data_IF_577169586679
#
_entry.id   IF_577169586679
#
_cell.length_a   1.000
_cell.length_b   1.000
_cell.length_c   1.000
_cell.angle_alpha   90.00
_cell.angle_beta   90.00
_cell.angle_gamma   90.00
#
_symmetry.space_group_name_H-M   'P 1'
#
loop_
_entity.id
_entity.type
_entity.pdbx_description
1 polymer ?
#
# COMPACT_ATOMS: atom_id res chain seq x y z
N UNK A 1 -6.49 -26.06 -21.03
CA UNK A 1 -6.56 -25.69 -19.58
C UNK A 1 -5.22 -24.96 -18.76
N UNK A 2 -4.59 -23.43 -18.91
CA UNK A 2 -3.49 -23.19 -18.38
C UNK A 2 -4.24 -22.62 -17.01
N UNK A 3 -3.28 -23.01 -15.52
CA UNK A 3 -3.30 -22.33 -14.52
C UNK A 3 -2.29 -21.40 -14.59
N UNK A 4 -3.34 -20.14 -14.36
CA UNK A 4 -2.33 -18.45 -14.14
C UNK A 4 -1.83 -18.81 -12.61
N UNK A 5 -0.77 -18.81 -12.84
CA UNK A 5 0.05 -18.23 -11.13
C UNK A 5 -0.50 -16.65 -11.08
N UNK A 6 -1.17 -16.90 -9.80
CA UNK A 6 -1.21 -15.88 -8.93
C UNK A 6 0.46 -15.10 -8.60
N UNK A 7 0.83 -14.35 -9.09
CA UNK A 7 2.02 -13.55 -8.38
C UNK A 7 1.66 -12.38 -7.75
N UNK A 8 1.79 -13.13 -5.99
CA UNK A 8 1.88 -11.79 -5.02
C UNK A 8 3.43 -11.32 -4.27
N UNK A 9 3.36 -9.88 -4.75
CA UNK A 9 4.55 -9.18 -4.63
C UNK A 9 4.19 -8.33 -3.25
N UNK A 10 4.49 -8.42 -1.97
CA UNK A 10 4.48 -7.60 -1.22
C UNK A 10 5.55 -6.96 -0.71
N UNK A 11 6.05 -5.75 -0.60
CA UNK A 11 7.58 -5.13 -0.11
C UNK A 11 6.93 -3.99 1.03
N UNK A 12 7.55 -4.29 2.09
CA UNK A 12 7.36 -3.67 3.08
C UNK A 12 8.65 -2.16 3.34
N UNK A 13 8.80 -0.87 3.21
CA UNK A 13 9.83 -0.43 3.18
C UNK A 13 9.72 0.26 4.42
N UNK A 14 10.47 0.48 5.19
CA UNK A 14 10.93 1.43 6.62
C UNK A 14 11.33 2.61 5.72
N UNK A 15 10.96 3.69 5.86
CA UNK A 15 11.92 5.15 5.67
C UNK A 15 12.52 5.52 6.83
N UNK A 16 13.81 6.00 6.91
CA UNK A 16 14.46 7.06 7.66
C UNK A 16 15.23 7.71 7.55
N UNK A 17 14.68 8.79 7.60
CA UNK A 17 15.33 9.97 6.84
C UNK A 17 16.74 10.02 7.26
N UNK A 18 17.42 8.94 6.22
CA UNK A 18 18.98 9.63 5.71
C UNK A 18 19.46 8.92 4.89
N UNK A 19 19.43 6.88 5.06
CA UNK A 19 19.76 6.11 4.77
C UNK A 19 18.47 4.96 4.34
N UNK A 20 18.79 4.58 3.00
CA UNK A 20 17.95 2.94 2.73
C UNK A 20 19.06 1.91 3.08
N UNK A 21 17.98 1.17 4.52
CA UNK A 21 18.76 -0.22 4.65
C UNK A 21 17.50 -1.18 3.96
N UNK A 22 18.19 -2.15 3.27
CA UNK A 22 17.31 -3.66 3.21
C UNK A 22 17.82 -4.49 4.07
N UNK A 23 17.07 -4.64 4.70
CA UNK A 23 17.48 -5.74 6.07
C UNK A 23 16.79 -6.85 5.80
N UNK A 24 17.99 -8.28 5.07
CA UNK A 24 17.75 -9.76 5.68
C UNK A 24 17.82 -10.27 6.77
N UNK A 25 17.21 -10.90 7.59
CA UNK A 25 16.77 -10.99 9.27
C UNK A 25 18.22 -12.23 9.34
N UNK A 26 18.78 -11.65 10.50
CA UNK A 26 20.08 -12.67 11.55
C UNK A 26 19.64 -11.63 12.86
N UNK A 27 19.21 -12.31 13.69
CA UNK A 27 19.22 -11.90 15.81
C UNK A 27 20.78 -11.76 15.71
N UNK A 28 21.03 -10.62 16.36
CA UNK A 28 22.42 -10.42 17.04
C UNK A 28 22.28 -9.50 18.41
N UNK A 29 22.68 -10.14 19.35
CA UNK A 29 22.25 -9.80 20.54
C UNK A 29 22.80 -8.05 21.05
N UNK A 30 22.22 -7.35 22.14
CA UNK A 30 22.27 -5.94 22.73
C UNK A 30 24.11 -5.90 23.15
N UNK A 31 24.31 -4.88 22.65
CA UNK A 31 24.85 -3.69 23.80
C UNK A 31 24.35 -2.18 24.06
N UNK A 32 23.96 -1.29 24.73
CA UNK A 32 23.72 -0.46 24.85
C UNK A 32 24.64 0.53 25.32
N UNK A 33 24.31 1.34 24.03
CA UNK A 33 25.45 2.83 24.67
C UNK A 33 24.09 4.03 25.06
N UNK A 34 24.19 4.72 25.92
CA UNK A 34 23.61 5.88 26.63
C UNK A 34 24.58 7.24 25.91
N UNK A 35 23.77 7.35 25.29
CA UNK A 35 24.25 8.81 24.79
C UNK A 35 23.06 10.24 24.73
N UNK A 36 22.71 10.74 25.71
CA UNK A 36 21.85 12.49 25.10
C UNK A 36 21.73 12.78 23.81
N UNK A 37 20.59 12.31 22.75
CA UNK A 37 19.99 12.87 21.51
C UNK A 37 18.82 13.83 21.92
N UNK A 38 18.76 14.80 22.18
CA UNK A 38 17.27 15.77 22.18
C UNK A 38 16.66 15.27 21.22
N UNK A 39 15.32 14.47 21.73
CA UNK A 39 14.69 13.90 20.73
C UNK A 39 13.86 14.89 19.77
N UNK A 40 14.34 14.95 18.79
CA UNK A 40 13.65 14.81 17.16
C UNK A 40 13.64 13.38 17.32
N UNK A 41 12.34 13.01 17.38
CA UNK A 41 11.57 11.57 17.29
C UNK A 41 11.66 11.78 15.28
N UNK A 42 12.70 11.03 15.00
CA UNK A 42 12.61 11.07 13.47
C UNK A 42 11.59 10.44 13.70
N UNK A 43 10.04 10.75 12.55
CA UNK A 43 9.24 9.82 12.56
C UNK A 43 9.41 8.79 11.51
N UNK A 44 9.51 7.75 11.99
CA UNK A 44 9.36 6.47 11.20
C UNK A 44 8.18 6.13 10.75
N UNK A 45 8.47 6.75 8.76
CA UNK A 45 7.16 5.82 8.47
C UNK A 45 7.25 4.89 7.90
N UNK A 46 6.67 3.70 8.16
CA UNK A 46 5.98 2.51 7.60
C UNK A 46 5.21 2.62 6.18
N UNK A 47 6.08 2.39 4.97
CA UNK A 47 5.35 2.50 3.92
C UNK A 47 4.80 0.84 3.51
N UNK A 48 3.70 0.83 3.00
CA UNK A 48 3.49 -0.89 2.54
C UNK A 48 3.32 -0.35 0.99
N UNK A 49 3.92 -1.54 0.24
CA UNK A 49 3.55 -1.77 -1.02
C UNK A 49 3.18 -3.09 -1.54
N UNK A 50 2.06 -2.89 -2.00
CA UNK A 50 0.97 -4.34 -2.85
C UNK A 50 1.42 -4.20 -4.30
N UNK A 51 1.43 -5.17 -5.05
CA UNK A 51 1.02 -5.69 -6.38
C UNK A 51 0.17 -6.31 -6.50
N UNK A 52 -0.89 -6.17 -7.56
CA UNK A 52 -1.75 -7.32 -7.52
C UNK A 52 -2.25 -7.50 -9.09
N UNK A 53 -1.71 -8.59 -9.67
CA UNK A 53 -2.51 -8.94 -11.48
C UNK A 53 -4.16 -9.21 -11.06
N UNK A 54 -4.70 -8.48 -11.62
CA UNK A 54 -6.73 -8.74 -11.56
C UNK A 54 -6.71 -9.65 -12.48
N UNK A 55 -6.12 -10.28 -13.55
CA UNK A 55 -6.68 -10.85 -15.13
C UNK A 55 -7.85 -10.80 -15.49
N UNK A 56 -8.32 -9.16 -15.52
CA UNK A 56 -9.50 -8.41 -16.20
C UNK A 56 -10.75 -8.88 -14.61
N UNK A 57 -10.44 -9.77 -13.85
CA UNK A 57 -11.57 -10.57 -13.06
C UNK A 57 -12.59 -8.99 -12.68
N UNK A 58 -13.79 -9.13 -12.09
CA UNK A 58 -14.57 -7.82 -11.53
C UNK A 58 -13.97 -7.69 -9.85
N UNK A 59 -13.93 -6.93 -9.52
CA UNK A 59 -13.64 -6.15 -8.28
C UNK A 59 -14.89 -7.47 -7.52
N UNK A 60 -14.94 -8.04 -6.22
CA UNK A 60 -15.85 -8.62 -5.26
C UNK A 60 -15.47 -8.34 -3.69
N UNK A 61 -16.09 -8.16 -2.81
CA UNK A 61 -15.56 -7.99 -1.57
C UNK A 61 -14.80 -8.46 -0.95
N UNK A 62 -14.84 -9.73 -1.31
CA UNK A 62 -14.42 -11.02 -0.90
C UNK A 62 -12.84 -11.01 -0.86
N UNK A 63 -12.53 -10.93 -2.55
CA UNK A 63 -11.13 -10.79 -3.03
C UNK A 63 -10.41 -9.46 -2.17
N UNK A 64 -11.02 -8.12 -2.48
CA UNK A 64 -10.51 -7.47 -1.97
C UNK A 64 -10.33 -7.39 -0.53
N UNK A 65 -10.91 -7.92 0.02
CA UNK A 65 -10.55 -8.79 1.98
C UNK A 65 -9.43 -9.36 1.96
N UNK A 66 -9.35 -11.11 1.23
CA UNK A 66 -8.18 -11.70 1.33
C UNK A 66 -6.82 -10.78 0.61
N UNK A 67 -6.95 -9.59 -0.12
CA UNK A 67 -6.14 -9.17 -0.66
C UNK A 67 -5.51 -7.59 0.74
N UNK A 68 -6.72 -7.71 1.22
CA UNK A 68 -5.82 -6.22 2.11
C UNK A 68 -5.43 -7.03 3.74
N UNK A 69 -6.41 -7.58 4.35
CA UNK A 69 -6.75 -8.21 5.10
C UNK A 69 -4.92 -8.59 5.75
N UNK A 70 -4.60 -8.36 7.36
CA UNK A 70 -3.10 -8.50 6.97
C UNK A 70 -1.74 -8.05 6.97
N UNK A 71 -1.99 -7.41 5.58
CA UNK A 71 -1.37 -7.02 4.66
C UNK A 71 -1.32 -5.42 4.57
N UNK A 72 -2.22 -4.74 5.58
CA UNK A 72 -2.28 -3.71 6.09
C UNK A 72 -2.68 -3.49 7.38
N UNK A 73 -1.24 -3.59 8.16
CA UNK A 73 -1.54 -2.97 9.41
C UNK A 73 -1.63 -1.23 10.30
N UNK A 74 -2.31 -1.18 11.38
CA UNK A 74 -2.34 -0.08 12.35
C UNK A 74 -0.71 0.62 12.48
N UNK A 75 0.22 -0.04 11.68
CA UNK A 75 1.40 0.85 11.79
C UNK A 75 1.72 1.27 10.71
N UNK A 76 1.51 1.06 9.08
CA UNK A 76 1.26 1.67 8.55
C UNK A 76 0.96 3.12 8.53
N UNK A 77 1.95 3.86 7.95
CA UNK A 77 1.62 5.59 7.51
C UNK A 77 1.11 5.47 5.86
N UNK A 78 1.38 4.94 5.27
CA UNK A 78 1.17 4.87 3.20
C UNK A 78 1.19 4.00 3.09
N UNK A 79 0.23 3.23 1.97
CA UNK A 79 -0.10 2.36 1.10
C UNK A 79 0.19 2.81 -0.48
N UNK A 80 0.52 2.16 -0.89
CA UNK A 80 0.86 2.36 -2.18
C UNK A 80 0.23 0.91 -3.35
N UNK A 81 -0.72 0.54 -3.67
CA UNK A 81 -1.03 -0.43 -4.19
C UNK A 81 -0.95 -0.22 -5.65
N UNK A 82 -0.42 -1.16 -6.52
CA UNK A 82 -0.29 -1.37 -8.11
C UNK A 82 -0.92 -2.40 -8.71
N UNK A 83 -1.83 -2.62 -9.28
CA UNK A 83 -2.94 -3.52 -10.13
C UNK A 83 -2.16 -3.48 -11.41
N UNK A 84 -2.64 -4.84 -11.88
CA UNK A 84 -2.15 -4.97 -13.29
C UNK A 84 -3.27 -5.48 -13.95
N UNK A 85 -3.66 -6.05 -15.69
CA UNK A 85 -4.58 -6.21 -15.86
C UNK A 85 -6.03 -5.69 -15.44
N UNK A 86 -6.04 -4.75 -15.05
CA UNK A 86 -7.03 -3.79 -14.55
C UNK A 86 -8.05 -4.29 -16.15
N UNK A 87 -9.61 -4.56 -15.73
CA UNK A 87 -10.54 -4.45 -17.06
C UNK A 87 -10.74 -3.37 -17.44
N UNK A 88 -10.69 -2.97 -18.97
CA UNK A 88 -11.08 -2.00 -19.65
C UNK A 88 -11.87 -1.02 -19.58
N UNK A 89 -13.52 -1.40 -19.03
CA UNK A 89 -14.52 -1.20 -18.52
C UNK A 89 -13.70 -0.12 -17.08
N UNK A 90 -13.20 -0.27 -16.41
CA UNK A 90 -12.85 0.26 -15.31
C UNK A 90 -12.05 1.51 -15.53
N UNK A 91 -10.97 1.33 -16.48
CA UNK A 91 -10.34 2.77 -17.16
C UNK A 91 -11.15 3.86 -17.69
N UNK A 92 -11.83 3.13 -18.82
CA UNK A 92 -12.30 4.28 -20.28
C UNK A 92 -13.60 4.54 -19.45
N UNK A 93 -14.41 3.83 -18.11
CA UNK A 93 -15.87 4.29 -18.29
C UNK A 93 -16.82 3.33 -18.15
N UNK A 94 -17.26 2.91 -17.56
CA UNK A 94 -18.11 1.61 -17.55
C UNK A 94 -18.74 0.93 -16.96
N UNK A 95 -17.71 0.55 -15.72
CA UNK A 95 -18.07 -0.39 -14.51
C UNK A 95 -18.50 0.06 -13.51
N UNK A 96 -20.21 0.01 -13.37
CA UNK A 96 -20.49 -0.34 -11.89
C UNK A 96 -19.89 -0.14 -10.92
N UNK A 97 -18.64 -0.88 -10.14
CA UNK A 97 -17.95 -1.14 -9.37
C UNK A 97 -16.85 -1.55 -10.01
N UNK A 98 -15.76 -0.44 -9.45
CA UNK A 98 -14.38 -0.84 -9.77
C UNK A 98 -13.43 -1.43 -8.62
N UNK A 99 -12.34 -1.94 -8.95
CA UNK A 99 -11.55 -2.14 -7.73
C UNK A 99 -10.78 -1.26 -6.80
N UNK A 100 -11.01 -0.12 -7.52
CA UNK A 100 -10.19 1.32 -6.80
C UNK A 100 -11.31 1.79 -5.69
N UNK A 101 -12.73 2.12 -6.15
CA UNK A 101 -13.76 2.03 -5.49
C UNK A 101 -13.80 0.98 -4.20
N UNK A 102 -13.84 0.20 -4.44
CA UNK A 102 -13.61 -1.50 -3.69
C UNK A 102 -12.99 -1.37 -2.49
N UNK A 103 -11.28 -1.24 -2.79
CA UNK A 103 -10.52 -0.68 -2.08
C UNK A 103 -10.78 0.28 -1.22
N UNK A 104 -10.70 1.30 -2.03
CA UNK A 104 -10.90 2.62 -1.13
C UNK A 104 -12.25 2.63 -0.17
N UNK A 105 -13.26 1.69 -0.30
CA UNK A 105 -14.72 1.70 0.64
C UNK A 105 -13.56 0.89 1.86
N UNK A 106 -12.91 -0.11 1.34
CA UNK A 106 -12.50 -1.12 2.75
C UNK A 106 -11.35 -0.19 3.33
N UNK A 107 -10.30 0.24 2.88
CA UNK A 107 -9.33 1.19 3.08
C UNK A 107 -9.71 2.12 4.42
N UNK A 108 -10.92 2.65 3.74
CA UNK A 108 -11.56 3.58 4.66
C UNK A 108 -12.12 3.30 6.10
N UNK A 109 -12.90 2.02 5.59
CA UNK A 109 -13.68 1.46 6.96
C UNK A 109 -13.05 0.95 7.83
N UNK A 110 -11.75 0.24 7.31
CA UNK A 110 -10.80 -0.87 8.25
C UNK A 110 -9.13 0.32 8.50
N UNK A 111 -8.85 0.22 8.34
CA UNK A 111 -7.68 1.53 8.36
C UNK A 111 -7.16 2.71 8.45
N UNK A 112 -8.66 3.65 8.67
CA UNK A 112 -8.12 5.06 8.99
C UNK A 112 -7.64 5.89 7.73
N UNK A 113 -7.25 5.26 6.53
CA UNK A 113 -6.21 5.48 5.29
C UNK A 113 -7.76 6.40 4.61
N UNK A 114 -7.15 6.69 3.60
CA UNK A 114 -8.29 7.63 3.05
C UNK A 114 -7.07 7.68 1.43
N UNK A 115 -7.93 7.76 0.42
CA UNK A 115 -7.33 7.64 -1.34
C UNK A 115 -6.25 8.91 -1.48
N UNK A 116 -5.65 9.10 -1.43
CA UNK A 116 -4.94 10.37 -1.80
C UNK A 116 -4.21 10.42 -2.93
N UNK A 117 -4.06 9.47 -4.17
CA UNK A 117 -4.06 10.14 -5.05
C UNK A 117 -4.31 8.49 -6.43
N UNK A 118 -4.92 8.49 -6.95
CA UNK A 118 -4.90 7.36 -8.54
C UNK A 118 -4.52 7.96 -9.67
N UNK A 119 -3.74 7.13 -10.25
CA UNK A 119 -3.21 7.31 -11.71
C UNK A 119 -3.43 6.10 -12.73
N UNK A 120 -3.85 6.06 -13.76
CA UNK A 120 -3.65 4.78 -14.39
C UNK A 120 -2.47 4.51 -15.97
N UNK A 121 -2.17 4.03 -16.21
CA UNK A 121 -1.59 4.00 -17.31
C UNK A 121 -1.78 2.26 -18.09
N UNK A 122 -2.89 2.54 -19.61
CA UNK A 122 -3.39 1.22 -20.47
C UNK A 122 -4.37 0.59 -18.83
N UNK A 123 -4.00 -0.67 -18.89
CA UNK A 123 -4.37 -1.75 -17.79
C UNK A 123 -3.68 -1.62 -16.71
N UNK A 124 -3.14 -0.72 -16.25
CA UNK A 124 -2.34 -0.44 -14.80
C UNK A 124 -2.80 0.53 -13.97
N UNK A 125 -2.86 0.15 -13.14
CA UNK A 125 -3.58 1.29 -11.74
C UNK A 125 -2.71 1.41 -10.85
N UNK A 126 -2.38 2.61 -10.09
CA UNK A 126 -2.04 2.83 -9.24
C UNK A 126 -2.43 3.63 -7.98
N UNK A 127 -2.57 3.16 -6.90
CA UNK A 127 -3.85 3.80 -5.62
C UNK A 127 -2.70 4.14 -4.50
N UNK A 128 -2.93 5.41 -4.45
CA UNK A 128 -1.35 5.41 -2.82
C UNK A 128 -2.78 5.99 -2.11
N UNK A 129 -2.43 5.62 -0.98
CA UNK A 129 -3.22 5.61 0.53
C UNK A 129 -2.67 6.72 1.68
N UNK A 130 -3.00 7.58 2.60
CA UNK A 130 -2.44 7.89 3.72
C UNK A 130 -3.03 7.88 4.48
N UNK A 131 -2.65 7.99 5.85
CA UNK A 131 -3.71 8.27 7.30
C UNK A 131 -3.96 9.50 7.04
N UNK A 132 -5.17 9.85 7.74
CA UNK A 132 -5.98 11.02 7.67
C UNK A 132 -5.12 12.15 8.46
N UNK A 133 -4.50 11.57 9.61
CA UNK A 133 -3.95 12.51 10.29
C UNK A 133 -2.50 12.88 9.09
N UNK A 134 -1.95 12.89 8.23
CA UNK A 134 -0.62 12.97 7.31
C UNK A 134 -1.33 14.18 6.07
N UNK A 135 -2.15 13.89 6.13
CA UNK A 135 -3.08 14.89 4.87
C UNK A 135 -2.29 16.22 4.86
N UNK A 136 -2.15 16.89 5.84
CA UNK A 136 -1.75 18.18 5.91
C UNK A 136 -0.37 18.14 5.84
N UNK A 137 0.89 17.29 5.71
CA UNK A 137 2.29 17.09 5.50
C UNK A 137 2.22 16.97 4.10
N UNK A 138 0.78 16.21 3.59
CA UNK A 138 1.72 15.29 1.96
C UNK A 138 1.22 16.75 1.11
N UNK A 139 2.18 17.30 0.49
CA UNK A 139 2.12 18.69 -0.90
C UNK A 139 2.18 17.84 -2.22
N UNK A 140 1.43 18.47 -3.15
CA UNK A 140 1.75 18.06 -4.29
C UNK A 140 2.76 18.68 -4.54
N UNK A 141 3.71 18.31 -5.22
CA UNK A 141 5.45 18.76 -5.92
C UNK A 141 4.80 18.98 -7.54
#
# INVERSE_FOLDING_TARGET
>A
MWALFMSFSIFTMYWKSNHVYVSNHVPRSDHQTNHLSSSLEIMDWKITILTYNLAMRPSYPEAVHNFLNGNVDEHTHLVAIGLQEVAHAETIGGAMITWAQSIAAWMNKNTRMVLLAKTFQATNQVLIFGRKQLIGQVKKI
#
